data_IF_240639268257
#
_entry.id   IF_240639268257
#
_cell.length_a   1.000
_cell.length_b   1.000
_cell.length_c   1.000
_cell.angle_alpha   90.00
_cell.angle_beta   90.00
_cell.angle_gamma   90.00
#
_symmetry.space_group_name_H-M   'P 1'
#
loop_
_entity.id
_entity.type
_entity.pdbx_description
1 polymer ?
#
# COMPACT_ATOMS: atom_id res chain seq x y z
N UNK A 1 27.60 6.82 10.79
CA UNK A 1 26.18 6.36 10.25
C UNK A 1 26.63 7.37 8.89
N UNK A 2 26.64 6.45 7.58
CA UNK A 2 26.32 7.27 6.65
C UNK A 2 24.52 8.03 6.97
N UNK A 3 23.97 8.68 6.12
CA UNK A 3 22.70 9.04 6.09
C UNK A 3 22.06 7.79 4.89
N UNK A 4 22.47 7.26 4.23
CA UNK A 4 21.85 5.80 3.29
C UNK A 4 21.83 5.04 4.30
N UNK A 5 22.51 4.71 5.43
CA UNK A 5 22.64 3.66 6.16
C UNK A 5 21.10 3.26 7.14
N UNK A 6 20.71 4.96 6.91
CA UNK A 6 19.26 5.42 7.54
C UNK A 6 18.20 4.59 6.72
N UNK A 7 18.41 4.09 5.87
CA UNK A 7 17.05 3.33 4.40
C UNK A 7 17.43 2.17 4.62
N UNK A 8 18.53 1.19 5.43
CA UNK A 8 18.42 -0.13 5.45
C UNK A 8 17.83 -0.75 6.61
N UNK A 9 17.14 -1.46 5.85
CA UNK A 9 16.43 -2.76 7.00
C UNK A 9 16.61 -3.81 6.92
N UNK A 10 18.03 -3.95 7.40
CA UNK A 10 19.34 -5.27 7.81
C UNK A 10 18.35 -5.45 8.76
N UNK A 11 18.41 -6.77 8.58
CA UNK A 11 17.49 -8.05 10.07
C UNK A 11 16.18 -7.93 10.91
N UNK A 12 15.53 -6.48 9.73
CA UNK A 12 13.89 -6.55 9.58
C UNK A 12 13.61 -7.58 8.97
N UNK A 13 12.08 -8.45 9.43
CA UNK A 13 11.16 -8.95 8.71
C UNK A 13 9.86 -8.04 8.63
N UNK A 14 9.52 -7.85 7.36
CA UNK A 14 8.71 -7.61 6.51
C UNK A 14 7.07 -8.42 5.89
N UNK A 15 6.03 -7.93 6.41
CA UNK A 15 4.95 -8.96 5.85
C UNK A 15 4.06 -7.62 5.33
N UNK A 16 3.93 -8.09 3.83
CA UNK A 16 3.18 -7.72 2.91
C UNK A 16 2.17 -7.75 2.15
N UNK A 17 1.00 -7.56 2.18
CA UNK A 17 -0.28 -7.74 1.85
C UNK A 17 -0.50 -7.50 0.77
N UNK A 18 -1.01 -8.33 -0.63
CA UNK A 18 -1.61 -8.03 -1.71
C UNK A 18 0.03 -8.23 -2.69
N UNK A 19 1.10 -8.97 -1.76
CA UNK A 19 1.97 -8.85 -2.50
C UNK A 19 2.69 -9.90 -4.07
N UNK A 20 1.77 -10.21 -4.29
CA UNK A 20 1.62 -10.93 -5.86
C UNK A 20 1.99 -10.06 -6.67
N UNK A 21 1.75 -8.96 -7.16
CA UNK A 21 1.65 -7.82 -7.87
C UNK A 21 1.60 -6.17 -7.61
N UNK A 22 2.18 -5.92 -8.77
CA UNK A 22 1.81 -4.77 -8.57
C UNK A 22 3.03 -4.07 -7.71
N UNK A 23 2.22 -2.54 -6.95
CA UNK A 23 2.49 -1.98 -5.73
C UNK A 23 3.36 -2.67 -4.76
N UNK A 24 2.45 -3.88 -4.39
CA UNK A 24 2.98 -4.61 -2.99
C UNK A 24 4.02 -5.71 -3.81
N UNK A 25 4.21 -6.35 -4.81
CA UNK A 25 5.22 -7.09 -5.55
C UNK A 25 6.59 -5.88 -5.24
N UNK A 26 6.93 -4.61 -5.90
CA UNK A 26 7.92 -3.66 -5.93
C UNK A 26 8.12 -3.15 -4.30
N UNK A 27 6.94 -3.62 -3.67
CA UNK A 27 7.36 -3.37 -2.09
C UNK A 27 8.00 -4.39 -1.57
N UNK A 28 7.97 -5.51 -1.86
CA UNK A 28 8.56 -6.36 -1.33
C UNK A 28 9.65 -6.79 -1.78
N UNK A 29 10.23 -6.36 -3.36
CA UNK A 29 11.67 -6.13 -3.86
C UNK A 29 12.47 -5.12 -3.50
N UNK A 30 11.66 -4.15 -3.24
CA UNK A 30 12.17 -2.70 -2.61
C UNK A 30 12.99 -3.06 -0.87
N UNK A 31 11.98 -3.31 -0.40
CA UNK A 31 12.23 -3.66 1.01
C UNK A 31 13.40 -5.49 1.35
N UNK A 32 13.43 -6.00 0.16
CA UNK A 32 14.31 -7.17 0.27
C UNK A 32 16.10 -6.19 -0.50
N UNK A 33 15.85 -5.17 -1.03
CA UNK A 33 17.16 -5.01 -1.58
C UNK A 33 17.91 -3.96 -0.27
N UNK A 34 17.03 -4.07 0.43
CA UNK A 34 16.90 -2.59 1.26
C UNK A 34 17.62 -3.78 3.04
N UNK A 35 17.24 -5.40 2.66
CA UNK A 35 18.19 -5.89 3.72
C UNK A 35 17.12 -6.42 4.57
N UNK A 36 15.97 -6.62 4.07
CA UNK A 36 14.71 -7.06 5.07
C UNK A 36 14.38 -8.47 4.60
N UNK A 37 13.70 -9.33 5.44
CA UNK A 37 13.20 -10.63 5.35
C UNK A 37 11.59 -10.55 4.93
N UNK A 38 11.41 -11.11 4.01
CA UNK A 38 9.33 -10.93 3.46
C UNK A 38 8.55 -11.54 3.61
N UNK A 39 7.49 -11.68 4.07
CA UNK A 39 6.14 -12.72 4.03
C UNK A 39 5.19 -12.26 2.98
N UNK A 40 5.13 -12.82 2.22
CA UNK A 40 4.14 -12.33 0.95
C UNK A 40 2.86 -13.23 0.92
N UNK A 41 1.62 -12.11 1.37
CA UNK A 41 0.76 -12.56 1.58
C UNK A 41 -0.03 -12.20 0.41
N UNK A 42 -0.53 -13.16 -0.44
CA UNK A 42 -1.94 -12.93 -1.52
C UNK A 42 -2.58 -14.18 -1.77
N UNK A 43 -3.46 -14.11 -2.54
CA UNK A 43 -4.36 -15.34 -2.40
C UNK A 43 -3.70 -15.83 -3.57
N UNK A 44 -2.93 -15.68 -4.58
CA UNK A 44 -2.60 -16.60 -6.06
C UNK A 44 -1.37 -16.77 -5.65
N UNK A 45 -1.05 -18.07 -5.36
CA UNK A 45 0.43 -18.53 -5.15
C UNK A 45 1.29 -18.68 -6.00
N UNK A 46 1.21 -18.79 -7.52
CA UNK A 46 1.91 -18.69 -8.57
C UNK A 46 2.37 -17.44 -8.21
N UNK A 47 2.23 -16.15 -8.14
CA UNK A 47 2.27 -14.94 -8.36
C UNK A 47 3.42 -14.35 -7.19
N UNK A 48 3.16 -15.25 -5.77
CA UNK A 48 4.27 -15.37 -4.63
C UNK A 48 5.05 -15.92 -5.23
N UNK A 49 5.07 -17.61 -5.88
CA UNK A 49 6.37 -18.33 -5.96
C UNK A 49 7.28 -17.23 -6.86
N UNK A 50 6.71 -16.12 -8.24
CA UNK A 50 8.05 -15.54 -8.79
C UNK A 50 8.26 -14.50 -7.99
N UNK A 51 7.59 -13.67 -6.82
CA UNK A 51 8.31 -13.07 -6.31
C UNK A 51 9.25 -13.25 -5.03
N UNK A 52 8.93 -14.35 -4.16
CA UNK A 52 9.81 -14.81 -3.81
C UNK A 52 10.95 -15.64 -4.42
N UNK A 53 11.14 -16.16 -5.35
CA UNK A 53 12.43 -16.09 -6.27
C UNK A 53 12.80 -15.25 -6.52
N UNK A 54 12.07 -14.00 -7.02
CA UNK A 54 13.14 -12.25 -6.73
C UNK A 54 13.89 -12.15 -5.88
N UNK A 55 13.47 -12.36 -4.72
CA UNK A 55 13.64 -11.83 -3.35
C UNK A 55 14.80 -13.02 -2.70
N UNK A 56 14.29 -14.07 -3.17
CA UNK A 56 16.20 -15.29 -2.90
C UNK A 56 17.42 -14.63 -3.68
N UNK A 57 16.68 -13.94 -5.21
CA UNK A 57 17.98 -13.63 -5.73
C UNK A 57 18.99 -12.30 -5.55
N UNK A 58 18.11 -11.82 -4.79
CA UNK A 58 18.69 -10.83 -3.62
C UNK A 58 19.38 -11.02 -2.00
N UNK A 59 19.36 -12.14 -2.03
CA UNK A 59 20.03 -12.57 -0.97
C UNK A 59 19.29 -12.91 -0.12
N UNK A 60 17.76 -12.63 0.15
CA UNK A 60 17.06 -12.27 1.47
C UNK A 60 16.18 -13.56 1.45
N UNK A 61 15.57 -13.93 2.74
CA UNK A 61 14.44 -14.98 3.12
C UNK A 61 13.00 -14.51 2.43
N UNK A 62 12.24 -15.14 1.69
CA UNK A 62 11.21 -15.02 1.04
C UNK A 62 10.32 -16.27 2.02
N UNK A 63 8.95 -15.71 2.48
CA UNK A 63 7.61 -16.96 2.55
C UNK A 63 6.31 -16.43 2.62
N UNK A 64 6.06 -17.49 1.37
CA UNK A 64 4.90 -17.32 0.80
C UNK A 64 3.78 -18.15 1.32
N UNK A 65 3.17 -16.94 2.26
CA UNK A 65 1.32 -16.94 2.81
C UNK A 65 0.57 -16.66 2.32
N UNK A 66 -0.48 -17.59 1.53
CA UNK A 66 -1.48 -17.78 0.31
C UNK A 66 -2.87 -17.40 1.89
N UNK A 67 -3.00 -16.39 1.73
CA UNK A 67 -4.05 -15.22 2.62
C UNK A 67 -4.76 -14.84 1.57
N UNK A 68 -6.63 -14.57 2.21
CA UNK A 68 -7.14 -14.07 1.75
C UNK A 68 -7.79 -13.14 2.94
N UNK A 69 -6.75 -11.46 2.75
CA UNK A 69 -6.99 -10.38 3.66
C UNK A 69 -8.77 -10.64 4.06
N UNK A 70 -9.59 -10.49 3.35
CA UNK A 70 -10.95 -10.73 3.64
C UNK A 70 -11.35 -11.75 4.41
N UNK A 71 -10.92 -12.70 4.70
CA UNK A 71 -11.06 -13.62 5.55
C UNK A 71 -10.31 -13.21 6.69
N UNK A 72 -10.97 -12.67 7.79
CA UNK A 72 -10.65 -12.33 8.65
C UNK A 72 -9.74 -13.66 10.03
N UNK A 73 -10.60 -15.05 9.38
CA UNK A 73 -9.85 -15.78 10.65
C UNK A 73 -8.97 -16.78 10.04
N UNK A 74 -8.63 -15.83 8.63
CA UNK A 74 -7.38 -16.75 7.87
C UNK A 74 -6.10 -15.97 8.72
N UNK A 75 -6.30 -14.38 9.04
CA UNK A 75 -5.20 -13.78 9.58
C UNK A 75 -4.28 -13.87 10.55
N UNK A 76 -5.24 -14.45 11.53
CA UNK A 76 -3.74 -15.06 12.71
C UNK A 76 -3.23 -16.51 12.51
N UNK A 77 -3.56 -17.29 11.84
CA UNK A 77 -2.48 -18.56 11.33
C UNK A 77 -1.74 -17.69 10.51
N UNK A 78 -1.71 -16.21 9.73
CA UNK A 78 -0.64 -15.92 8.51
C UNK A 78 0.34 -15.05 9.47
N UNK A 79 -0.15 -14.63 10.32
CA UNK A 79 0.65 -14.13 11.25
C UNK A 79 1.54 -14.96 12.42
N UNK A 80 0.88 -16.14 12.56
CA UNK A 80 1.53 -16.75 13.62
C UNK A 80 2.56 -17.72 13.06
N UNK A 81 2.13 -18.11 11.71
CA UNK A 81 3.10 -18.35 10.64
C UNK A 81 4.42 -17.85 10.51
N UNK A 82 4.27 -16.47 9.95
CA UNK A 82 5.43 -15.44 9.60
C UNK A 82 6.22 -15.59 10.72
N UNK A 83 5.73 -15.36 12.04
CA UNK A 83 6.30 -15.21 13.42
C UNK A 83 7.54 -16.28 13.74
N UNK A 84 6.53 -17.82 13.31
CA UNK A 84 7.49 -19.27 13.59
C UNK A 84 8.63 -19.30 12.31
N UNK A 85 8.20 -18.83 11.02
CA UNK A 85 9.44 -19.07 10.47
C UNK A 85 10.08 -18.14 10.02
N UNK A 86 10.04 -16.64 10.27
CA UNK A 86 10.92 -14.95 9.97
C UNK A 86 11.23 -14.91 11.29
N UNK A 87 11.14 -15.33 12.71
CA UNK A 87 11.21 -15.39 13.83
C UNK A 87 11.02 -13.53 14.18
N UNK A 88 9.93 -13.42 13.89
CA UNK A 88 9.31 -11.92 13.90
C UNK A 88 8.80 -11.32 13.07
N UNK A 89 8.17 -9.83 13.50
CA UNK A 89 7.36 -9.06 12.32
C UNK A 89 8.04 -7.81 12.84
N UNK A 90 8.90 -7.19 12.18
CA UNK A 90 8.80 -5.58 12.56
C UNK A 90 8.30 -4.16 11.46
N UNK A 91 7.76 -4.77 10.46
CA UNK A 91 7.33 -3.98 9.66
C UNK A 91 5.98 -4.36 8.55
N UNK A 92 4.89 -4.15 9.15
CA UNK A 92 3.48 -4.46 8.02
C UNK A 92 3.46 -3.35 7.22
N UNK A 93 3.00 -4.23 5.91
CA UNK A 93 2.53 -3.15 4.71
C UNK A 93 1.02 -3.68 4.50
N UNK A 94 0.01 -3.04 4.60
CA UNK A 94 -1.07 -3.16 4.41
C UNK A 94 -1.71 -2.50 2.87
N UNK A 95 -0.74 -3.07 1.95
CA UNK A 95 -1.15 -3.06 0.10
C UNK A 95 -2.65 -3.59 -0.09
N UNK A 96 -2.95 -4.63 0.04
CA UNK A 96 -4.19 -5.23 -0.22
C UNK A 96 -5.17 -4.36 -0.11
N UNK A 97 -6.01 -4.10 -1.21
CA UNK A 97 -7.42 -2.99 -1.19
C UNK A 97 -7.45 -2.94 -2.93
N UNK A 98 -8.83 -2.30 -2.63
CA UNK A 98 -9.55 -2.05 -3.77
C UNK A 98 -10.99 -1.79 -4.02
N UNK A 99 -11.50 -1.12 -4.87
CA UNK A 99 -13.03 -1.09 -4.93
C UNK A 99 -13.26 -1.11 -6.61
N UNK A 100 -14.30 -1.46 -7.08
CA UNK A 100 -14.90 -1.09 -8.87
C UNK A 100 -15.68 0.00 -8.57
N UNK A 101 -15.50 1.25 -9.38
CA UNK A 101 -16.07 2.35 -9.69
C UNK A 101 -17.54 2.25 -10.08
N UNK A 102 -18.62 2.51 -9.67
CA UNK A 102 -19.58 2.33 -10.15
C UNK A 102 -20.82 4.05 -10.21
N UNK A 103 -21.58 4.49 -10.64
CA UNK A 103 -22.24 5.12 -10.48
C UNK A 103 -23.17 5.17 -9.27
N UNK A 104 -23.40 6.29 -8.89
CA UNK A 104 -24.20 6.51 -7.58
C UNK A 104 -25.27 5.90 -7.36
N UNK A 105 -26.14 5.81 -8.29
CA UNK A 105 -27.28 5.68 -8.20
C UNK A 105 -27.17 3.78 -8.55
N UNK A 106 -26.18 3.38 -8.71
CA UNK A 106 -25.94 2.20 -9.26
C UNK A 106 -25.20 1.25 -7.57
N UNK A 107 -24.67 2.64 -6.89
CA UNK A 107 -23.90 1.93 -5.35
C UNK A 107 -24.83 1.66 -4.05
N UNK A 108 -24.75 0.56 -3.66
CA UNK A 108 -25.79 -0.11 -2.77
C UNK A 108 -24.55 0.10 -1.53
N UNK A 109 -25.55 -0.32 -0.16
CA UNK A 109 -25.27 -0.75 0.92
C UNK A 109 -23.91 -1.19 1.30
N UNK A 110 -24.34 -2.46 0.57
CA UNK A 110 -23.30 -3.77 0.57
C UNK A 110 -21.92 -3.30 -0.21
N UNK A 111 -21.90 -2.58 -1.41
CA UNK A 111 -21.09 -2.14 -1.83
C UNK A 111 -20.05 -1.28 -0.78
N UNK A 112 -20.43 -0.16 -0.41
CA UNK A 112 -19.67 0.30 0.83
C UNK A 112 -19.32 -0.61 2.02
N UNK A 113 -19.93 -1.55 2.59
CA UNK A 113 -19.76 -2.50 3.64
C UNK A 113 -18.32 -3.35 2.72
N UNK A 114 -18.35 -3.74 1.68
CA UNK A 114 -16.96 -4.51 1.20
C UNK A 114 -16.23 -3.76 1.33
N UNK A 115 -16.37 -2.55 0.86
CA UNK A 115 -14.94 -1.77 0.56
C UNK A 115 -14.40 -1.35 1.59
N UNK A 116 -15.23 -0.79 2.87
CA UNK A 116 -15.02 -0.78 4.04
C UNK A 116 -14.10 -1.79 4.67
N UNK A 117 -14.81 -2.81 4.57
CA UNK A 117 -14.33 -4.37 5.04
C UNK A 117 -12.73 -4.64 4.80
N UNK A 118 -12.51 -4.73 3.02
CA UNK A 118 -11.69 -4.55 2.39
C UNK A 118 -10.14 -3.56 2.83
N UNK A 119 -9.97 -2.74 2.74
CA UNK A 119 -9.91 -1.50 2.40
C UNK A 119 -9.54 -0.62 4.24
N UNK A 120 -10.24 -1.28 5.21
CA UNK A 120 -10.31 -0.65 6.26
C UNK A 120 -10.49 -1.62 7.53
N UNK A 121 -11.35 -2.44 7.71
CA UNK A 121 -11.48 -3.68 9.00
C UNK A 121 -9.99 -4.75 8.52
N UNK A 122 -10.37 -5.30 7.52
CA UNK A 122 -9.10 -5.76 8.00
C UNK A 122 -7.73 -6.04 7.67
N UNK A 123 -6.88 -4.27 6.97
CA UNK A 123 -5.86 -3.71 7.57
C UNK A 123 -5.93 -3.40 9.40
N UNK A 124 -6.78 -3.13 9.84
CA UNK A 124 -6.77 -2.57 11.00
C UNK A 124 -6.57 -3.80 12.00
N UNK A 125 -7.80 -4.78 11.66
CA UNK A 125 -7.01 -6.23 12.42
C UNK A 125 -6.34 -7.02 12.30
N UNK A 126 -5.76 -6.93 11.10
CA UNK A 126 -4.12 -7.58 10.69
C UNK A 126 -3.23 -6.47 11.65
N UNK A 127 -3.15 -5.21 11.69
CA UNK A 127 -2.17 -4.34 12.15
C UNK A 127 -2.44 -4.89 13.92
N UNK A 128 -3.57 -4.83 14.75
CA UNK A 128 -4.24 -5.43 15.82
C UNK A 128 -3.58 -6.65 16.12
N UNK A 129 -3.22 -7.64 15.62
CA UNK A 129 -2.58 -9.07 15.24
C UNK A 129 -1.08 -8.82 15.92
N UNK A 130 -0.68 -8.16 14.68
CA UNK A 130 0.74 -7.86 14.45
C UNK A 130 1.25 -7.08 15.56
N UNK A 131 0.98 -6.18 15.83
CA UNK A 131 1.22 -5.36 17.52
C UNK A 131 2.26 -6.34 18.13
N UNK A 132 1.44 -6.91 19.09
CA UNK A 132 2.03 -7.64 19.71
C UNK A 132 3.16 -8.38 19.50
N UNK A 133 3.85 -8.54 18.57
CA UNK A 133 5.16 -9.40 17.54
C UNK A 133 5.94 -8.03 17.83
N UNK A 134 5.41 -7.05 17.21
CA UNK A 134 6.54 -5.99 17.42
C UNK A 134 6.98 -5.72 18.57
N UNK A 135 5.84 -5.07 19.47
CA UNK A 135 6.43 -5.28 20.39
C UNK A 135 7.71 -5.94 21.27
N UNK A 136 7.14 -7.27 21.39
CA UNK A 136 8.39 -8.30 21.48
C UNK A 136 9.90 -7.81 21.05
N UNK A 137 10.20 -7.46 19.77
CA UNK A 137 10.82 -6.68 18.82
C UNK A 137 11.40 -5.63 19.46
N UNK A 138 10.96 -4.84 20.41
CA UNK A 138 11.10 -3.53 21.29
C UNK A 138 10.73 -2.53 20.15
N UNK A 139 9.58 -2.62 19.06
CA UNK A 139 9.00 -1.60 18.37
C UNK A 139 9.13 -1.88 16.91
N UNK A 140 8.16 -1.28 16.14
CA UNK A 140 8.12 -1.64 14.35
C UNK A 140 7.65 -0.46 13.87
N UNK A 141 7.11 -0.93 12.75
CA UNK A 141 6.46 0.51 11.37
C UNK A 141 5.42 -0.02 10.59
N UNK A 142 4.18 0.47 10.55
CA UNK A 142 3.08 0.05 9.38
C UNK A 142 3.14 0.63 8.51
N UNK A 143 2.54 0.74 7.81
CA UNK A 143 2.59 1.69 6.31
C UNK A 143 1.35 0.83 5.81
N UNK A 144 0.37 1.70 5.57
CA UNK A 144 -0.99 1.27 4.90
C UNK A 144 -0.67 2.31 3.31
N UNK A 145 -1.16 1.13 2.57
CA UNK A 145 -1.76 2.08 1.02
C UNK A 145 -2.44 2.36 0.74
N UNK A 146 -2.76 3.86 1.40
CA UNK A 146 -4.12 4.72 1.09
C UNK A 146 -4.59 4.70 -0.55
N UNK A 147 -4.61 6.14 -0.97
CA UNK A 147 -5.00 6.39 -2.54
C UNK A 147 -5.40 8.18 -2.66
N UNK A 148 -5.26 8.86 -3.02
CA UNK A 148 -5.09 10.22 -3.80
C UNK A 148 -7.35 10.38 -4.06
N UNK A 149 -7.75 9.21 -4.38
CA UNK A 149 -8.77 8.89 -4.23
C UNK A 149 -9.89 8.99 -2.99
N UNK A 150 -8.83 9.12 -1.90
CA UNK A 150 -9.30 9.35 -0.16
C UNK A 150 -9.44 10.47 0.12
N UNK A 151 -8.02 11.28 -0.74
CA UNK A 151 -8.33 13.05 -0.18
C UNK A 151 -9.34 13.86 -1.38
N UNK A 152 -9.51 13.40 -2.79
CA UNK A 152 -10.07 14.19 -3.53
C UNK A 152 -11.33 13.44 -4.20
N UNK A 153 -12.30 13.91 -4.51
CA UNK A 153 -13.88 13.81 -4.85
C UNK A 153 -13.77 13.39 -6.17
N UNK A 154 -13.56 12.08 -6.71
CA UNK A 154 -13.73 11.36 -8.16
C UNK A 154 -15.46 11.18 -7.93
N UNK A 155 -16.13 11.33 -9.59
CA UNK A 155 -17.16 10.69 -10.21
C UNK A 155 -17.17 8.71 -9.89
N UNK A 156 -18.09 8.06 -9.71
CA UNK A 156 -18.17 6.80 -9.01
C UNK A 156 -17.19 6.09 -8.35
N UNK A 157 -16.60 7.15 -6.92
CA UNK A 157 -15.69 6.33 -6.31
C UNK A 157 -16.47 6.54 -4.69
N UNK A 158 -17.50 6.46 -4.66
CA UNK A 158 -18.03 6.55 -3.53
C UNK A 158 -17.20 5.53 -2.26
N UNK A 159 -17.66 4.10 -2.51
CA UNK A 159 -17.35 3.23 -1.75
C UNK A 159 -15.95 3.09 -1.46
N UNK A 160 -15.14 3.47 -2.56
CA UNK A 160 -13.74 3.15 -2.76
C UNK A 160 -12.76 4.54 -1.97
N UNK A 161 -13.68 5.82 -2.21
CA UNK A 161 -12.94 7.00 -2.21
C UNK A 161 -13.35 6.86 -0.83
N UNK A 162 -14.24 6.56 -0.28
CA UNK A 162 -14.68 6.91 1.37
C UNK A 162 -14.12 6.34 2.23
N UNK A 163 -13.91 4.72 1.84
CA UNK A 163 -12.92 3.91 2.29
C UNK A 163 -11.22 4.11 2.47
N UNK A 164 -10.84 4.55 1.65
CA UNK A 164 -9.53 5.70 1.33
C UNK A 164 -9.90 6.48 2.24
N UNK A 165 -10.54 7.43 2.57
CA UNK A 165 -10.16 8.51 3.30
C UNK A 165 -10.65 8.09 4.81
N UNK A 166 -11.25 6.76 4.93
CA UNK A 166 -11.73 6.25 6.43
C UNK A 166 -9.78 5.50 6.88
N UNK A 167 -9.40 4.54 5.81
CA UNK A 167 -7.76 4.20 6.15
C UNK A 167 -6.66 5.35 6.01
N UNK A 168 -6.85 6.19 5.38
CA UNK A 168 -6.13 7.36 5.78
C UNK A 168 -6.26 8.00 7.18
N UNK A 169 -7.64 8.13 7.78
CA UNK A 169 -7.79 8.90 9.03
C UNK A 169 -7.16 7.69 9.93
N UNK A 170 -7.71 6.08 9.83
CA UNK A 170 -7.77 5.74 11.03
C UNK A 170 -5.75 5.76 11.30
N UNK A 171 -4.81 5.56 9.93
CA UNK A 171 -3.65 5.62 10.03
C UNK A 171 -3.18 6.73 11.54
N UNK A 172 -3.93 7.73 11.37
CA UNK A 172 -3.45 9.16 12.20
C UNK A 172 -4.03 8.44 13.46
N UNK A 173 -5.35 7.96 13.58
CA UNK A 173 -5.51 7.49 15.22
C UNK A 173 -4.32 6.30 15.36
N UNK A 174 -4.60 5.31 14.65
CA UNK A 174 -3.11 4.07 14.97
C UNK A 174 -1.79 4.89 15.31
N UNK A 175 -1.50 5.47 14.72
CA UNK A 175 -0.04 6.27 15.18
C UNK A 175 -0.31 6.97 16.73
N UNK A 176 -1.48 7.77 17.07
CA UNK A 176 -1.76 8.03 18.47
C UNK A 176 -1.98 7.40 19.13
N UNK A 177 -2.29 5.82 18.98
CA UNK A 177 -2.66 4.78 20.38
C UNK A 177 -1.41 4.02 20.31
N UNK A 178 -0.61 3.87 19.23
CA UNK A 178 0.68 2.61 19.17
C UNK A 178 1.93 3.65 19.36
N UNK A 179 2.20 5.33 19.44
CA UNK A 179 3.28 5.61 19.70
C UNK A 179 3.67 5.46 21.12
N UNK A 180 5.47 5.36 21.58
CA UNK A 180 5.84 5.66 21.22
C UNK A 180 6.99 4.64 20.24
N UNK A 181 6.28 3.11 20.30
CA UNK A 181 6.80 2.15 19.84
C UNK A 181 6.53 1.79 18.45
N UNK A 182 5.47 2.12 18.03
CA UNK A 182 5.32 1.84 16.79
C UNK A 182 4.48 2.82 15.78
N UNK A 183 5.54 3.49 14.99
CA UNK A 183 5.13 4.27 13.93
C UNK A 183 3.81 3.99 12.90
N UNK A 184 2.86 4.59 12.58
CA UNK A 184 2.11 3.89 11.29
C UNK A 184 1.86 5.25 10.81
N UNK A 185 2.11 5.12 9.09
CA UNK A 185 1.90 6.38 8.37
C UNK A 185 1.57 5.60 7.01
N UNK A 186 1.20 6.37 5.89
CA UNK A 186 0.34 6.19 5.06
C UNK A 186 1.13 6.28 3.94
N UNK A 187 1.45 6.16 2.47
CA UNK A 187 1.30 6.71 1.19
C UNK A 187 0.02 6.42 0.52
N UNK A 188 -0.13 7.64 -0.06
CA UNK A 188 -1.66 8.11 -1.23
C UNK A 188 -0.86 8.17 -2.13
N UNK A 189 -1.26 6.76 -3.53
CA UNK A 189 -0.90 6.81 -4.47
C UNK A 189 -1.50 7.20 -5.48
N UNK A 190 -1.32 8.16 -6.41
CA UNK A 190 -1.62 8.47 -7.76
C UNK A 190 -2.16 7.10 -8.80
N UNK A 191 -2.51 7.72 -10.09
CA UNK A 191 -2.39 7.00 -10.88
C UNK A 191 -1.13 6.22 -11.21
N UNK A 192 -0.89 4.60 -10.68
CA UNK A 192 0.09 3.47 -10.69
C UNK A 192 -0.35 2.59 -11.96
N UNK A 193 0.62 2.83 -12.59
CA UNK A 193 0.86 1.71 -13.73
C UNK A 193 0.75 0.56 -13.37
N UNK A 194 -0.61 -0.23 -13.03
CA UNK A 194 -0.36 -1.88 -12.47
C UNK A 194 -1.30 -2.58 -12.89
N UNK A 195 -1.74 -3.88 -13.12
CA UNK A 195 -2.16 -4.77 -13.60
C UNK A 195 -4.03 -4.16 -13.37
N UNK A 196 -4.16 -3.30 -12.21
CA UNK A 196 -5.59 -2.82 -11.80
C UNK A 196 -6.27 -1.94 -12.26
N UNK A 197 -4.84 -0.74 -12.79
CA UNK A 197 -5.29 0.31 -13.28
C UNK A 197 -5.73 0.05 -15.23
N UNK A 198 -4.23 -0.96 -15.40
CA UNK A 198 -4.25 -1.31 -17.01
C UNK A 198 -6.25 -2.20 -17.42
N UNK A 199 -6.82 -2.94 -16.23
CA UNK A 199 -7.53 -3.77 -16.20
C UNK A 199 -8.95 -2.45 -16.61
N UNK A 200 -8.76 -1.44 -15.77
CA UNK A 200 -9.83 -0.38 -15.01
C UNK A 200 -10.05 0.24 -16.65
N UNK A 201 -8.51 1.09 -17.17
CA UNK A 201 -8.69 2.14 -18.28
C UNK A 201 -8.97 0.88 -19.59
N UNK A 202 -8.83 -0.31 -19.95
CA UNK A 202 -9.15 -1.18 -20.94
C UNK A 202 -10.62 -1.22 -20.79
N UNK A 203 -11.12 -1.25 -19.82
CA UNK A 203 -12.62 -1.51 -19.33
C UNK A 203 -13.36 -0.15 -19.68
N UNK A 204 -13.20 1.11 -19.48
CA UNK A 204 -13.39 2.05 -19.70
C UNK A 204 -13.53 2.59 -21.44
N UNK A 205 -12.27 2.41 -21.77
CA UNK A 205 -11.99 2.21 -23.55
C UNK A 205 -12.65 1.54 -23.83
N UNK A 206 -13.25 0.16 -23.77
CA UNK A 206 -13.97 -0.53 -24.38
C UNK A 206 -15.56 0.49 -24.03
N UNK A 207 -15.76 0.74 -23.47
CA UNK A 207 -17.28 1.60 -23.09
C UNK A 207 -16.95 3.26 -23.93
N UNK A 208 -15.95 3.50 -24.66
CA UNK A 208 -15.38 4.51 -25.33
C UNK A 208 -15.10 5.89 -24.67
N UNK A 209 -14.58 5.33 -23.38
CA UNK A 209 -14.02 7.03 -22.71
C UNK A 209 -12.71 6.35 -22.68
N UNK A 210 -11.72 7.06 -23.27
CA UNK A 210 -10.01 6.98 -23.14
C UNK A 210 -9.87 7.86 -22.50
N UNK A 211 -9.53 7.93 -20.33
CA UNK A 211 -8.96 8.72 -20.06
C UNK A 211 -7.71 8.38 -19.63
N UNK A 212 -6.81 7.36 -19.83
CA UNK A 212 -4.98 7.36 -19.26
C UNK A 212 -4.70 8.67 -20.18
N UNK A 213 -4.85 9.32 -21.00
CA UNK A 213 -4.14 10.54 -21.06
C UNK A 213 -5.10 11.49 -20.68
N UNK A 214 -5.96 11.93 -20.03
CA UNK A 214 -6.53 12.84 -19.24
C UNK A 214 -6.12 12.68 -17.70
N UNK A 215 -5.62 11.11 -17.42
CA UNK A 215 -4.53 11.15 -16.30
C UNK A 215 -3.25 11.64 -15.92
N UNK A 216 -2.57 11.23 -17.39
CA UNK A 216 -1.30 12.23 -17.48
C UNK A 216 -1.33 13.60 -17.67
N UNK A 217 -2.25 13.96 -18.22
CA UNK A 217 -2.35 15.48 -18.37
C UNK A 217 -2.31 16.54 -17.08
N UNK A 218 -3.58 15.60 -16.06
CA UNK A 218 -3.63 16.08 -15.04
C UNK A 218 -2.75 16.26 -14.09
N UNK A 219 -1.32 15.17 -14.42
CA UNK A 219 -0.53 15.08 -13.38
C UNK A 219 0.86 16.30 -13.99
N UNK A 220 1.36 17.04 -12.57
CA UNK A 220 2.42 17.87 -13.00
C UNK A 220 3.68 17.05 -13.77
N UNK A 221 4.28 15.60 -13.38
CA UNK A 221 5.55 15.09 -13.96
C UNK A 221 4.54 14.99 -15.38
N UNK A 222 3.53 14.35 -15.73
CA UNK A 222 3.03 14.51 -17.20
C UNK A 222 3.43 12.87 -17.06
N UNK A 223 3.27 12.23 -16.66
CA UNK A 223 2.96 10.57 -16.68
C UNK A 223 2.29 9.87 -15.29
N UNK A 224 1.75 8.84 -15.56
CA UNK A 224 1.33 7.90 -14.13
C UNK A 224 2.59 6.99 -13.83
N UNK A 225 2.26 7.39 -12.74
CA UNK A 225 3.37 6.79 -11.60
C UNK A 225 3.57 5.34 -12.11
N UNK A 226 5.14 4.47 -11.71
CA UNK A 226 5.24 3.28 -11.58
C UNK A 226 5.19 2.15 -9.93
N UNK A 227 5.09 1.53 -9.79
CA UNK A 227 5.15 0.70 -8.40
C UNK A 227 6.69 1.28 -7.97
N UNK A 228 7.62 1.24 -8.69
CA UNK A 228 8.87 1.67 -8.13
C UNK A 228 8.79 2.87 -7.51
N UNK A 229 7.84 4.05 -7.63
CA UNK A 229 7.99 5.07 -7.30
C UNK A 229 7.24 5.12 -6.05
N UNK A 230 6.20 4.16 -5.46
CA UNK A 230 5.38 4.47 -4.65
C UNK A 230 6.51 2.97 -3.54
N UNK A 231 7.65 2.65 -4.21
CA UNK A 231 8.49 1.28 -3.22
C UNK A 231 9.12 2.29 -2.16
N UNK A 232 9.99 3.30 -3.02
CA UNK A 232 11.14 4.15 -2.62
C UNK A 232 10.43 4.84 -1.49
N UNK A 233 9.19 5.34 -1.92
CA UNK A 233 8.38 6.19 0.01
C UNK A 233 7.98 5.14 0.72
N UNK A 234 7.73 3.67 0.32
CA UNK A 234 7.81 3.00 1.48
C UNK A 234 8.85 2.80 1.88
N UNK A 235 9.84 2.57 1.47
CA UNK A 235 11.54 1.82 2.31
C UNK A 235 11.32 3.28 3.20
N UNK A 236 11.42 4.18 2.89
CA UNK A 236 11.80 5.50 3.68
C UNK A 236 10.94 5.77 4.83
N UNK A 237 9.58 5.27 4.66
CA UNK A 237 8.52 5.79 5.86
C UNK A 237 8.53 4.68 7.01
N UNK A 238 9.13 3.11 6.04
CA UNK A 238 9.44 1.96 7.73
C UNK A 238 10.61 2.08 8.07
N UNK A 239 11.70 3.17 7.64
CA UNK A 239 13.24 2.64 7.99
C UNK A 239 13.39 4.16 9.17
N UNK A 240 14.80 3.39 9.60
CA UNK A 240 15.28 4.79 10.63
C UNK A 240 15.23 6.26 9.98
N UNK A 241 15.54 6.41 8.52
CA UNK A 241 15.48 7.69 7.74
C UNK A 241 14.15 8.17 8.25
N UNK A 242 12.94 7.54 8.64
CA UNK A 242 11.48 7.95 9.18
C UNK A 242 11.49 8.18 10.70
N UNK A 243 12.22 7.85 11.37
CA UNK A 243 12.19 7.79 12.95
C UNK A 243 11.78 8.50 13.92
N UNK A 244 11.43 9.91 12.85
CA UNK A 244 10.68 10.98 14.01
C UNK A 244 9.65 11.33 12.62
N UNK A 245 9.12 10.20 12.26
CA UNK A 245 7.57 10.60 11.40
C UNK A 245 6.40 9.14 11.74
N UNK A 246 5.75 10.16 12.14
CA UNK A 246 4.53 9.27 12.83
C UNK A 246 3.07 9.95 11.95
N UNK A 247 2.05 9.73 11.58
CA UNK A 247 0.80 9.69 11.50
C UNK A 247 0.92 10.86 10.31
N UNK A 248 1.24 10.09 9.25
CA UNK A 248 1.71 11.16 7.76
C UNK A 248 1.20 9.90 6.94
N UNK A 249 0.61 11.26 6.31
CA UNK A 249 -0.33 10.86 4.61
C UNK A 249 1.25 11.45 3.66
N UNK A 250 1.52 10.70 3.18
CA UNK A 250 2.29 11.25 2.08
C UNK A 250 1.90 10.66 0.52
N UNK A 251 1.50 11.77 0.04
CA UNK A 251 1.14 11.48 -1.35
C UNK A 251 2.18 11.48 -2.39
N UNK A 252 2.10 10.34 -3.03
CA UNK A 252 2.55 9.89 -4.21
C UNK A 252 2.26 9.82 -5.31
N UNK A 253 1.75 10.86 -6.11
CA UNK A 253 1.04 11.10 -6.95
C UNK A 253 1.27 11.80 -8.52
N UNK A 254 2.63 12.24 -8.25
CA UNK A 254 3.22 13.40 -9.42
C UNK A 254 2.31 14.37 -9.36
N UNK A 255 2.18 14.95 -8.70
CA UNK A 255 1.27 16.11 -8.22
C UNK A 255 0.14 16.39 -8.91
N UNK A 256 -0.57 15.51 -8.66
CA UNK A 256 -1.90 15.41 -8.98
C UNK A 256 -2.75 16.94 -8.69
N UNK A 257 -3.43 17.64 -9.68
CA UNK A 257 -3.47 19.33 -9.40
C UNK A 257 -5.02 18.62 -10.29
N UNK A 258 -6.09 20.11 -10.02
CA UNK A 258 -6.53 21.20 -10.89
C UNK A 258 -5.95 22.26 -11.24
N UNK A 259 -5.05 22.56 -12.02
CA UNK A 259 -4.54 23.97 -12.83
C UNK A 259 -6.00 24.48 -12.75
N UNK A 260 -5.58 25.77 -12.18
CA UNK A 260 -6.23 26.80 -12.66
C UNK A 260 -6.29 27.54 -13.99
N UNK A 261 -4.88 27.25 -14.20
CA UNK A 261 -4.50 28.01 -15.36
C UNK A 261 -4.47 27.04 -16.73
N UNK A 262 -4.58 26.62 -17.63
CA UNK A 262 -4.34 25.70 -18.87
C UNK A 262 -3.12 25.98 -19.07
N UNK A 263 -2.18 24.45 -19.26
CA UNK A 263 -0.46 24.55 -19.51
C UNK A 263 -0.31 25.38 -20.94
N UNK A 264 -1.09 25.42 -21.96
CA UNK A 264 -0.86 26.15 -23.21
C UNK A 264 -0.71 27.72 -23.11
N UNK A 265 -0.45 28.28 -21.44
CA UNK A 265 -0.27 29.56 -21.41
C UNK A 265 1.14 29.57 -20.84
N UNK A 266 2.53 30.34 -21.64
CA UNK A 266 3.74 30.31 -20.92
C UNK A 266 3.84 30.12 -19.39
N UNK A 267 4.78 29.90 -19.16
CA UNK A 267 5.04 29.89 -17.54
C UNK A 267 5.49 31.29 -17.51
N UNK A 268 5.33 32.45 -16.71
CA UNK A 268 5.13 33.35 -15.97
C UNK A 268 6.39 34.23 -16.09
#
# INVERSE_FOLDING_TARGET
>A
MSVLDLFRLTDKVAMVTGAGKGIGAEIAFAYADAGADVALLARTVVDLEQIAAGIEERGRRALIVPTDVMDLEALPPAVERTVAELGGIDILVNNAGGAVPAPFMETRAEHMEWAFHFNVSAPVELTRLVVPHMLQRGGGAVLNIGSMAGAHASRGYIAYGTAKAAIAHATKLMASDLAPKIRVNAVLPGAIETWALNWFLGHMEEKGTPIRDTMIERTLLQRNGEPGDIAGAAVFLVSEAASFVTGKLLEVDGGWCFELLPRSIPDL
#
